data_IF_045714890985
#
_entry.id   IF_045714890985
#
_cell.length_a   1.000
_cell.length_b   1.000
_cell.length_c   1.000
_cell.angle_alpha   90.00
_cell.angle_beta   90.00
_cell.angle_gamma   90.00
#
_symmetry.space_group_name_H-M   'P 1'
#
loop_
_entity.id
_entity.type
_entity.pdbx_description
1 polymer ?
#
# COMPACT_ATOMS: atom_id res chain seq x y z
N UNK A 1 7.58 21.76 21.91
CA UNK A 1 6.36 21.51 21.28
C UNK A 1 6.49 20.06 20.76
N UNK A 2 5.21 19.65 20.58
CA UNK A 2 5.09 18.29 20.06
C UNK A 2 4.39 18.36 18.87
N UNK A 3 5.17 17.21 18.25
CA UNK A 3 4.35 17.30 16.98
C UNK A 3 3.63 15.73 16.94
N UNK A 4 2.54 15.81 16.05
CA UNK A 4 1.65 15.11 16.37
C UNK A 4 1.29 14.73 14.90
N UNK A 5 1.05 13.11 14.51
CA UNK A 5 0.37 13.21 12.97
C UNK A 5 -1.36 13.69 13.45
N UNK A 6 -1.63 14.01 11.94
CA UNK A 6 -2.96 14.07 12.40
C UNK A 6 -3.54 13.14 12.36
N UNK A 7 -5.34 12.90 13.10
CA UNK A 7 -5.68 11.74 12.92
C UNK A 7 -6.25 10.35 11.80
N UNK A 8 -6.28 11.41 10.15
CA UNK A 8 -6.46 10.79 8.94
C UNK A 8 -4.92 10.17 8.79
N UNK A 9 -3.98 11.06 9.02
CA UNK A 9 -2.41 10.20 8.67
C UNK A 9 -2.00 9.15 9.22
N UNK A 10 -2.29 9.22 10.66
CA UNK A 10 -2.26 7.83 11.69
C UNK A 10 -2.84 6.99 11.69
N UNK A 11 -4.62 6.87 11.33
CA UNK A 11 -5.02 5.98 10.71
C UNK A 11 -4.45 5.07 9.47
N UNK A 12 -4.16 6.02 8.15
CA UNK A 12 -3.42 5.27 6.86
C UNK A 12 -1.96 4.55 7.89
N UNK A 13 -1.39 5.44 8.57
CA UNK A 13 0.04 4.95 8.75
C UNK A 13 -0.77 3.21 9.49
N UNK A 14 -1.36 3.45 10.35
CA UNK A 14 -1.72 1.86 11.04
C UNK A 14 -1.96 1.03 10.09
N UNK A 15 -3.02 1.03 9.18
CA UNK A 15 -3.29 0.71 8.13
C UNK A 15 -2.32 -0.06 7.18
N UNK A 16 -1.31 0.54 6.91
CA UNK A 16 -0.07 0.70 5.75
C UNK A 16 0.66 -0.26 7.06
N UNK A 17 1.27 0.13 8.21
CA UNK A 17 1.65 -1.12 8.84
C UNK A 17 1.27 -2.24 9.08
N UNK A 18 -0.12 -2.69 8.96
CA UNK A 18 -0.99 -4.05 9.36
C UNK A 18 -0.65 -4.89 7.90
N UNK A 19 -0.75 -4.01 6.82
CA UNK A 19 -0.92 -4.09 5.36
C UNK A 19 0.56 -5.07 5.39
N UNK A 20 1.51 -4.31 5.61
CA UNK A 20 3.02 -5.01 5.88
C UNK A 20 3.38 -5.56 6.02
N UNK A 21 2.92 -6.29 7.64
CA UNK A 21 3.55 -6.88 8.16
C UNK A 21 2.63 -8.10 8.12
N UNK A 22 1.23 -8.13 7.69
CA UNK A 22 0.59 -9.22 7.44
C UNK A 22 0.80 -9.58 5.88
N UNK A 23 1.22 -8.87 5.09
CA UNK A 23 1.77 -9.29 3.47
C UNK A 23 3.08 -10.29 3.48
N UNK A 24 3.82 -9.55 4.39
CA UNK A 24 5.00 -10.16 4.21
C UNK A 24 5.13 -11.56 5.06
N UNK A 25 4.27 -11.71 5.96
CA UNK A 25 4.21 -12.67 7.11
C UNK A 25 3.48 -14.02 6.36
N UNK A 26 2.70 -13.37 5.95
CA UNK A 26 1.74 -14.54 4.71
C UNK A 26 2.45 -14.68 3.80
N UNK A 27 3.36 -14.23 2.87
CA UNK A 27 4.12 -14.45 1.52
C UNK A 27 4.99 -15.66 1.72
N UNK A 28 5.89 -15.24 3.22
CA UNK A 28 7.02 -15.78 3.42
C UNK A 28 6.77 -17.22 5.04
N UNK A 29 5.19 -17.24 4.98
CA UNK A 29 4.61 -18.58 5.75
C UNK A 29 3.43 -19.23 4.79
N UNK A 30 2.20 -18.76 4.68
CA UNK A 30 1.58 -19.50 4.00
C UNK A 30 1.49 -19.54 2.86
N UNK A 31 2.08 -18.76 2.09
CA UNK A 31 2.31 -19.00 0.52
C UNK A 31 3.19 -19.65 0.18
N UNK A 32 4.83 -19.69 0.89
CA UNK A 32 5.86 -20.81 0.98
C UNK A 32 5.04 -22.64 1.29
N UNK A 33 4.43 -21.87 1.99
CA UNK A 33 3.94 -23.56 3.00
C UNK A 33 2.81 -24.40 1.84
N UNK A 34 2.01 -23.65 1.53
CA UNK A 34 0.88 -23.99 0.72
C UNK A 34 1.55 -24.09 -0.84
N UNK A 35 2.63 -23.59 -1.61
CA UNK A 35 2.70 -23.37 -2.87
C UNK A 35 2.11 -23.64 -4.17
N UNK A 36 2.04 -23.98 -5.18
CA UNK A 36 1.31 -23.84 -6.60
C UNK A 36 0.77 -22.66 -6.96
N UNK A 37 -0.51 -21.90 -6.69
CA UNK A 37 -0.86 -20.99 -7.16
C UNK A 37 0.06 -19.69 -6.49
N UNK A 38 -0.07 -20.44 -5.01
CA UNK A 38 0.26 -18.89 -3.89
C UNK A 38 2.09 -18.63 -4.09
N UNK A 39 2.68 -19.93 -4.67
CA UNK A 39 3.90 -18.93 -4.64
C UNK A 39 3.97 -18.37 -6.57
N UNK A 40 3.07 -18.42 -7.19
CA UNK A 40 3.12 -17.81 -8.58
C UNK A 40 3.66 -16.50 -8.84
N UNK A 41 3.92 -16.62 -10.12
CA UNK A 41 5.39 -15.31 -9.88
C UNK A 41 4.32 -14.05 -9.88
N UNK A 42 3.52 -14.46 -10.42
CA UNK A 42 1.96 -12.46 -10.29
C UNK A 42 1.86 -12.55 -9.05
N UNK A 43 1.54 -13.45 -8.36
CA UNK A 43 1.04 -13.11 -6.94
C UNK A 43 2.38 -13.02 -5.96
N UNK A 44 3.25 -13.45 -5.53
CA UNK A 44 3.83 -13.54 -5.18
C UNK A 44 5.24 -12.72 -5.18
N UNK A 45 4.84 -11.51 -6.09
CA UNK A 45 5.38 -10.22 -6.62
C UNK A 45 4.45 -9.13 -6.08
N UNK A 46 3.54 -9.34 -6.33
CA UNK A 46 2.40 -8.35 -5.65
C UNK A 46 2.39 -8.54 -4.31
N UNK A 47 2.76 -9.70 -3.31
CA UNK A 47 2.66 -9.63 -2.12
C UNK A 47 4.00 -9.03 -1.39
N UNK A 48 5.30 -9.26 -2.33
CA UNK A 48 6.19 -8.42 -1.68
C UNK A 48 6.05 -6.74 -2.32
N UNK A 49 5.45 -6.82 -3.22
CA UNK A 49 5.41 -5.03 -3.69
C UNK A 49 4.17 -4.31 -2.89
N UNK A 50 3.51 -4.71 -2.30
CA UNK A 50 2.69 -4.68 -1.74
C UNK A 50 2.94 -4.48 -0.12
N UNK A 51 4.17 -5.37 0.76
CA UNK A 51 4.41 -4.90 1.81
C UNK A 51 5.86 -3.88 1.49
N UNK A 52 6.37 -4.01 0.29
CA UNK A 52 7.27 -2.90 0.14
C UNK A 52 6.50 -1.25 0.25
N UNK A 53 5.69 -1.35 -0.95
CA UNK A 53 5.04 0.05 -0.93
C UNK A 53 4.12 0.64 0.35
N UNK A 54 3.87 0.13 1.20
CA UNK A 54 3.17 0.03 2.85
C UNK A 54 4.04 0.43 3.42
N UNK A 55 5.55 -0.48 4.05
CA UNK A 55 6.55 0.79 4.41
C UNK A 55 6.55 2.06 4.30
N UNK A 56 6.89 2.10 2.84
CA UNK A 56 7.42 3.33 1.88
C UNK A 56 6.49 4.41 2.12
N UNK A 57 5.62 4.19 2.39
CA UNK A 57 4.72 4.80 2.22
C UNK A 57 4.38 5.94 3.97
N UNK A 58 4.45 4.61 4.55
CA UNK A 58 4.79 4.83 6.55
C UNK A 58 5.76 5.77 6.26
N UNK A 59 7.30 5.82 5.94
CA UNK A 59 8.57 6.23 5.87
C UNK A 59 7.99 7.61 5.22
N UNK A 60 7.27 7.98 4.54
CA UNK A 60 6.71 9.36 3.54
C UNK A 60 6.68 10.01 4.19
N UNK A 61 5.09 9.36 5.13
CA UNK A 61 4.18 10.39 6.18
C UNK A 61 4.48 10.51 7.14
N UNK A 62 5.82 9.96 7.50
CA UNK A 62 6.32 9.99 9.35
C UNK A 62 7.08 11.43 8.52
N UNK A 63 7.62 11.02 7.67
CA UNK A 63 8.77 12.55 7.36
C UNK A 63 7.96 13.59 7.26
N UNK A 64 6.48 13.70 7.15
CA UNK A 64 6.33 14.54 6.73
C UNK A 64 6.12 15.04 5.04
N UNK A 65 6.73 14.24 4.48
CA UNK A 65 6.71 14.28 2.91
C UNK A 65 5.77 15.14 1.97
N UNK A 66 6.37 16.06 1.11
CA UNK A 66 5.56 16.95 0.00
C UNK A 66 4.94 15.48 -0.72
N UNK A 67 5.46 14.41 -0.82
CA UNK A 67 5.57 13.45 -1.78
C UNK A 67 4.65 12.43 -1.08
N UNK A 68 3.78 12.38 0.01
CA UNK A 68 3.09 11.56 0.67
C UNK A 68 2.01 10.99 -0.07
N UNK A 69 0.85 11.99 -0.65
CA UNK A 69 0.13 11.58 -1.24
C UNK A 69 0.25 11.19 -2.71
N UNK A 70 1.42 11.06 -3.63
CA UNK A 70 1.72 10.66 -4.60
C UNK A 70 1.70 9.14 -4.14
N UNK A 71 2.80 9.07 -3.01
CA UNK A 71 3.11 7.08 -2.58
C UNK A 71 1.90 6.55 -2.08
N UNK A 72 0.99 7.12 -1.06
CA UNK A 72 -0.29 6.97 -1.23
C UNK A 72 -1.17 6.39 -1.76
N UNK A 73 -0.98 7.03 -3.45
CA UNK A 73 -1.84 6.94 -4.51
C UNK A 73 -1.68 5.45 -4.83
N UNK A 74 -0.28 4.99 -5.44
CA UNK A 74 0.48 4.15 -5.95
C UNK A 74 0.31 3.23 -4.83
N UNK A 75 0.25 3.40 -3.41
CA UNK A 75 -0.08 2.24 -2.23
C UNK A 75 -1.10 1.72 -2.20
N UNK A 76 -2.54 2.38 -2.77
CA UNK A 76 -3.59 2.31 -2.94
C UNK A 76 -3.37 1.63 -4.07
N UNK A 77 -3.45 1.77 -4.95
CA UNK A 77 -3.60 1.08 -6.00
C UNK A 77 -2.76 -0.55 -6.26
N UNK A 78 -1.24 -0.88 -5.62
CA UNK A 78 -0.92 -2.30 -5.37
C UNK A 78 -1.33 -2.63 -4.23
N UNK A 79 -2.10 -1.86 -3.42
CA UNK A 79 -3.01 -2.93 -2.02
C UNK A 79 -4.15 -3.37 -2.65
N UNK A 80 -4.80 -2.85 -3.98
CA UNK A 80 -6.22 -3.48 -3.84
C UNK A 80 -5.66 -4.39 -5.35
N UNK A 81 -4.37 -4.52 -6.09
CA UNK A 81 -4.37 -5.56 -6.92
C UNK A 81 -4.01 -6.76 -5.79
N UNK A 82 -2.93 -6.26 -5.23
CA UNK A 82 -2.73 -7.72 -4.26
C UNK A 82 -3.93 -8.08 -3.15
N UNK A 83 -5.27 -7.10 -3.09
CA UNK A 83 -6.09 -8.04 -2.39
C UNK A 83 -7.01 -8.77 -3.23
N UNK A 84 -7.04 -8.58 -4.74
CA UNK A 84 -7.72 -8.80 -5.91
C UNK A 84 -7.11 -10.79 -5.82
N UNK A 85 -5.93 -10.68 -6.13
CA UNK A 85 -4.97 -11.51 -6.15
C UNK A 85 -5.12 -12.35 -4.83
N UNK A 86 -5.22 -11.81 -3.34
CA UNK A 86 -5.32 -12.61 -2.76
C UNK A 86 -6.48 -13.71 -2.40
N UNK A 87 -7.85 -13.26 -3.28
CA UNK A 87 -8.74 -13.08 -2.87
C UNK A 87 -9.04 -14.20 -3.92
N UNK A 88 -8.62 -14.85 -5.00
CA UNK A 88 -8.38 -16.13 -5.99
C UNK A 88 -7.75 -17.47 -4.77
N UNK A 89 -7.41 -16.76 -3.63
CA UNK A 89 -6.58 -18.32 -3.24
C UNK A 89 -7.16 -18.34 -2.01
N UNK A 90 -6.66 -19.79 -1.52
CA UNK A 90 -7.35 -20.17 -0.12
C UNK A 90 -6.74 -19.62 0.92
N UNK A 91 -7.04 -19.38 2.16
CA UNK A 91 -6.43 -19.03 3.23
C UNK A 91 -5.65 -17.77 3.30
N UNK A 92 -6.07 -16.79 2.47
CA UNK A 92 -5.86 -15.22 2.22
C UNK A 92 -6.99 -14.28 2.29
N UNK A 93 -8.13 -14.70 3.04
CA UNK A 93 -9.14 -14.05 3.37
C UNK A 93 -8.79 -12.66 4.16
N UNK A 94 -7.53 -13.36 5.43
CA UNK A 94 -7.04 -11.96 6.15
C UNK A 94 -6.19 -10.81 5.23
N UNK A 95 -5.46 -11.72 4.51
CA UNK A 95 -4.49 -10.74 3.66
C UNK A 95 -5.36 -9.73 2.97
N UNK A 96 -6.08 -9.96 1.95
CA UNK A 96 -7.37 -9.74 1.50
C UNK A 96 -7.82 -8.73 1.96
N UNK A 97 -8.57 -8.59 3.39
CA UNK A 97 -8.77 -7.67 4.04
C UNK A 97 -8.21 -5.99 4.56
N UNK A 98 -6.90 -6.51 5.02
CA UNK A 98 -5.97 -5.55 5.40
C UNK A 98 -5.83 -4.86 4.38
N UNK A 99 -5.30 -5.34 2.99
CA UNK A 99 -4.88 -5.17 2.23
C UNK A 99 -6.28 -3.96 1.39
N UNK A 100 -7.29 -4.31 1.53
CA UNK A 100 -9.09 -3.60 1.04
C UNK A 100 -8.46 -1.90 1.74
N UNK A 101 -8.29 -2.58 3.52
CA UNK A 101 -8.64 -1.60 4.70
C UNK A 101 -7.28 -0.70 3.58
N UNK A 102 -6.08 -0.85 3.71
CA UNK A 102 -5.04 -0.09 3.97
C UNK A 102 -5.23 1.20 2.48
N UNK A 103 -5.99 0.37 1.11
CA UNK A 103 -5.88 0.92 -0.13
C UNK A 103 -7.14 2.13 -0.05
N UNK A 104 -8.24 2.41 0.81
CA UNK A 104 -9.05 2.56 1.18
C UNK A 104 -8.47 3.78 2.19
N UNK A 105 -7.93 3.82 2.99
CA UNK A 105 -7.40 4.36 4.00
C UNK A 105 -5.99 5.46 3.13
N UNK A 106 -5.61 4.60 2.11
CA UNK A 106 -4.84 5.44 1.38
C UNK A 106 -5.04 6.37 0.11
N UNK A 107 -6.37 6.19 -0.47
CA UNK A 107 -7.32 6.95 -0.64
C UNK A 107 -7.58 8.06 -0.78
N UNK A 108 -7.67 8.10 0.61
CA UNK A 108 -8.60 9.23 1.94
C UNK A 108 -7.02 10.19 1.73
N UNK A 109 -6.07 9.65 2.12
CA UNK A 109 -4.89 10.08 2.42
C UNK A 109 -4.28 10.99 1.20
N UNK A 110 -4.33 10.24 0.08
CA UNK A 110 -4.27 11.18 -1.42
C UNK A 110 -4.94 12.37 -2.24
N UNK A 111 -6.49 11.85 -1.12
CA UNK A 111 -7.55 12.86 -1.57
C UNK A 111 -8.14 12.80 -2.89
N UNK A 112 -9.40 13.81 -3.18
CA UNK A 112 -9.72 13.27 -4.31
C UNK A 112 -8.90 13.44 -5.74
N UNK A 113 -7.77 14.42 -5.57
CA UNK A 113 -6.66 14.75 -6.87
C UNK A 113 -6.54 13.60 -7.47
N UNK A 114 -6.44 12.60 -6.52
CA UNK A 114 -5.86 11.56 -6.98
C UNK A 114 -6.46 11.01 -8.56
N UNK A 115 -7.50 10.87 -8.56
CA UNK A 115 -8.55 10.46 -9.95
C UNK A 115 -8.02 11.27 -10.81
N UNK A 116 -7.41 12.54 -10.86
CA UNK A 116 -7.56 12.93 -11.82
C UNK A 116 -5.37 13.16 -12.14
N UNK A 117 -5.19 12.31 -11.58
CA UNK A 117 -3.46 12.50 -12.16
C UNK A 117 -3.64 12.27 -13.52
N UNK A 118 -3.79 13.26 -14.05
CA UNK A 118 -3.23 13.20 -15.52
C UNK A 118 -2.18 13.28 -15.11
N UNK A 119 -0.83 12.56 -15.33
CA UNK A 119 0.38 12.64 -15.13
C UNK A 119 0.97 14.86 -15.24
N UNK A 120 0.42 15.15 -16.17
CA UNK A 120 0.69 16.25 -16.69
C UNK A 120 0.38 16.75 -14.85
N UNK A 121 -0.66 17.19 -14.34
CA UNK A 121 -0.24 17.86 -12.83
C UNK A 121 0.69 17.54 -12.19
N UNK A 122 1.20 16.64 -11.87
CA UNK A 122 2.06 15.93 -11.00
C UNK A 122 3.36 16.30 -11.42
N UNK A 123 3.71 16.62 -12.85
CA UNK A 123 4.98 16.03 -13.24
C UNK A 123 5.87 17.58 -12.65
N UNK A 124 6.84 17.48 -12.56
CA UNK A 124 7.80 18.16 -11.99
C UNK A 124 8.02 18.76 -13.04
N UNK A 125 8.11 20.27 -13.30
CA UNK A 125 8.73 20.56 -14.74
C UNK A 125 10.21 20.87 -14.46
N UNK A 126 10.63 20.27 -16.32
CA UNK A 126 12.18 19.92 -16.17
C UNK A 126 12.82 20.89 -15.14
N UNK A 127 12.59 22.29 -15.52
CA UNK A 127 13.50 23.47 -14.63
C UNK A 127 13.38 23.44 -13.52
N UNK A 128 13.06 22.52 -12.81
CA UNK A 128 12.83 22.26 -11.34
C UNK A 128 13.43 21.28 -11.20
N UNK A 129 14.00 20.47 -11.93
CA UNK A 129 14.77 19.41 -11.46
C UNK A 129 16.29 19.60 -11.65
#
# INVERSE_FOLDING_TARGET
MTHTTDPEMQSCIDACNRCYQTCLHEAMTHCLEYGGKHVAADHFRLMMNCAEICQTSVNFMLSSSAFSNQVCRVCAEVCDACAKSCEQLSGMEDCARVCRECARHCREMAGPGSNQSTGAQERIPADDL
#
